data_IF_354836656266
#
_entry.id   IF_354836656266
#
_cell.length_a   1.000
_cell.length_b   1.000
_cell.length_c   1.000
_cell.angle_alpha   90.00
_cell.angle_beta   90.00
_cell.angle_gamma   90.00
#
_symmetry.space_group_name_H-M   'P 1'
#
loop_
_entity.id
_entity.type
_entity.pdbx_description
1 polymer ?
#
# COMPACT_ATOMS: atom_id res chain seq x y z
N UNK A 1 8.66 31.47 4.98
CA UNK A 1 8.72 30.80 6.47
C UNK A 1 7.50 30.03 6.97
N UNK A 2 7.87 28.86 6.96
CA UNK A 2 6.17 27.97 7.04
C UNK A 2 5.73 28.17 8.52
N UNK A 3 4.53 28.30 9.01
CA UNK A 3 3.45 28.51 10.24
C UNK A 3 4.27 27.06 10.87
N UNK A 4 5.50 27.41 12.09
CA UNK A 4 5.69 26.50 12.71
C UNK A 4 4.03 26.06 13.48
N UNK A 5 3.54 24.90 13.31
CA UNK A 5 2.46 24.61 14.35
C UNK A 5 2.96 24.27 15.79
N UNK A 6 2.60 25.32 16.52
CA UNK A 6 3.26 25.75 17.89
C UNK A 6 2.69 24.62 18.76
N UNK A 7 1.05 24.52 18.67
CA UNK A 7 0.38 24.27 19.63
C UNK A 7 0.12 22.65 19.70
N UNK A 8 -0.22 22.07 21.09
CA UNK A 8 -0.19 20.56 21.40
C UNK A 8 -1.48 20.38 20.46
N UNK A 9 -2.45 21.18 20.39
CA UNK A 9 -3.82 20.85 20.42
C UNK A 9 -4.20 20.74 18.96
N UNK A 10 -3.14 21.88 17.97
CA UNK A 10 -2.76 21.72 16.53
C UNK A 10 -2.65 20.13 16.38
N UNK A 11 -1.31 19.90 16.98
CA UNK A 11 -1.04 18.54 16.72
C UNK A 11 -2.13 17.23 16.52
N UNK A 12 -2.45 17.48 17.91
CA UNK A 12 -4.13 16.15 18.23
C UNK A 12 -4.98 16.72 16.84
N UNK A 13 -5.00 17.71 16.64
CA UNK A 13 -5.83 17.63 14.90
C UNK A 13 -5.45 16.83 14.17
N UNK A 14 -3.91 17.54 13.73
CA UNK A 14 -3.55 16.63 12.62
C UNK A 14 -3.29 15.19 12.78
N UNK A 15 -2.87 14.78 14.04
CA UNK A 15 -3.24 13.07 13.89
C UNK A 15 -4.33 12.29 14.12
N UNK A 16 -5.90 13.19 14.67
CA UNK A 16 -6.72 12.54 14.41
C UNK A 16 -7.28 12.35 12.61
N UNK A 17 -6.98 13.93 12.38
CA UNK A 17 -7.14 14.00 10.53
C UNK A 17 -6.72 12.54 10.14
N UNK A 18 -4.89 11.99 10.11
CA UNK A 18 -4.58 11.46 9.88
C UNK A 18 -5.06 9.72 9.82
N UNK A 19 -5.41 9.68 11.48
CA UNK A 19 -6.17 8.45 11.83
C UNK A 19 -7.70 8.34 11.21
N UNK A 20 -8.37 9.12 10.91
CA UNK A 20 -9.49 9.72 10.43
C UNK A 20 -9.60 9.07 8.57
N UNK A 21 -8.33 10.04 7.83
CA UNK A 21 -8.14 9.10 6.78
C UNK A 21 -8.07 7.48 6.18
N UNK A 22 -6.79 7.16 6.97
CA UNK A 22 -6.13 5.71 7.39
C UNK A 22 -7.47 5.19 7.39
N UNK A 23 -8.43 5.44 8.58
CA UNK A 23 -9.77 4.38 8.43
C UNK A 23 -10.59 4.24 7.13
N UNK A 24 -10.78 5.80 6.86
CA UNK A 24 -11.80 5.86 5.70
C UNK A 24 -11.22 4.94 4.70
N UNK A 25 -9.50 5.18 4.39
CA UNK A 25 -9.04 4.14 2.97
C UNK A 25 -9.04 3.12 3.49
N UNK A 26 -8.89 2.13 4.34
CA UNK A 26 -8.67 1.11 4.85
C UNK A 26 -10.52 0.56 4.69
N UNK A 27 -11.31 1.46 5.63
CA UNK A 27 -12.74 0.84 4.80
C UNK A 27 -13.17 0.64 3.39
N UNK A 28 -12.49 1.85 2.51
CA UNK A 28 -12.88 1.60 0.99
C UNK A 28 -12.33 0.48 0.98
N UNK A 29 -11.04 0.02 0.86
CA UNK A 29 -10.22 -1.05 0.54
C UNK A 29 -10.72 -2.07 0.57
N UNK A 30 -11.25 -2.19 2.04
CA UNK A 30 -12.23 -3.39 3.33
C UNK A 30 -13.48 -3.92 1.99
N UNK A 31 -13.63 -2.93 1.35
CA UNK A 31 -14.91 -3.19 0.83
C UNK A 31 -15.29 -3.68 -1.04
N UNK A 32 -13.74 -3.36 -1.58
CA UNK A 32 -13.38 -3.82 -2.72
C UNK A 32 -12.44 -5.02 -2.50
N UNK A 33 -12.26 -5.78 -1.71
CA UNK A 33 -11.29 -7.35 -1.35
C UNK A 33 -11.90 -8.40 -2.70
N UNK A 34 -12.80 -7.81 -3.18
CA UNK A 34 -13.80 -9.64 -3.17
C UNK A 34 -14.10 -9.11 -5.01
N UNK A 35 -13.54 -7.43 -5.19
CA UNK A 35 -13.33 -7.05 -7.02
C UNK A 35 -12.38 -8.36 -7.57
N UNK A 36 -12.54 -8.51 -8.85
CA UNK A 36 -12.01 -9.23 -9.44
C UNK A 36 -10.65 -8.59 -9.75
N UNK A 37 -9.69 -9.45 -9.78
CA UNK A 37 -8.35 -9.15 -10.26
C UNK A 37 -8.24 -8.20 -11.85
N UNK A 38 -7.58 -7.06 -12.08
CA UNK A 38 -7.19 -6.25 -13.48
C UNK A 38 -6.33 -7.35 -14.20
N UNK A 39 -6.46 -7.01 -15.51
CA UNK A 39 -5.77 -8.08 -16.31
C UNK A 39 -4.00 -8.02 -15.98
N UNK A 40 -3.75 -6.98 -15.50
CA UNK A 40 -2.38 -6.89 -15.18
C UNK A 40 -1.96 -7.72 -13.69
N UNK A 41 -2.84 -7.46 -12.75
CA UNK A 41 -2.89 -8.29 -11.69
C UNK A 41 -2.71 -9.72 -11.73
N UNK A 42 -3.81 -9.95 -12.89
CA UNK A 42 -3.89 -11.92 -12.77
C UNK A 42 -2.53 -12.00 -13.16
N UNK A 43 -2.02 -11.34 -14.45
CA UNK A 43 -0.91 -11.46 -14.75
C UNK A 43 0.68 -12.23 -14.04
N UNK A 44 0.38 -11.12 -12.92
CA UNK A 44 1.41 -11.16 -11.67
C UNK A 44 1.00 -12.63 -10.94
N UNK A 45 -0.29 -12.75 -10.57
CA UNK A 45 -0.84 -13.48 -9.78
C UNK A 45 -0.41 -15.04 -10.30
N UNK A 46 -0.90 -15.35 -11.83
CA UNK A 46 -0.18 -16.33 -12.58
C UNK A 46 1.10 -16.69 -12.46
N UNK A 47 1.91 -15.94 -13.20
CA UNK A 47 3.44 -15.93 -12.59
C UNK A 47 3.95 -16.69 -11.28
N UNK A 48 3.12 -15.67 -10.33
CA UNK A 48 3.16 -15.81 -8.82
C UNK A 48 3.36 -17.76 -8.45
N UNK A 49 2.06 -18.06 -9.03
CA UNK A 49 1.60 -19.35 -9.09
C UNK A 49 2.28 -20.31 -9.53
N UNK A 50 2.67 -19.83 -10.85
CA UNK A 50 3.75 -20.85 -11.34
C UNK A 50 4.80 -21.09 -10.78
N UNK A 51 5.31 -19.95 -10.53
CA UNK A 51 6.43 -19.84 -9.46
C UNK A 51 6.67 -21.15 -8.02
N UNK A 52 4.97 -21.00 -7.58
CA UNK A 52 5.02 -21.72 -6.64
C UNK A 52 4.98 -22.94 -6.62
N UNK A 53 4.32 -23.60 -8.43
CA UNK A 53 4.71 -24.80 -8.68
C UNK A 53 5.73 -25.65 -8.98
N UNK A 54 6.92 -24.59 -8.95
CA UNK A 54 8.37 -25.31 -9.11
C UNK A 54 8.42 -24.74 -10.99
N UNK A 55 7.79 -23.90 -11.92
CA UNK A 55 7.95 -23.54 -13.37
C UNK A 55 8.74 -21.80 -13.26
N UNK A 56 9.41 -22.33 -14.30
CA UNK A 56 10.24 -20.64 -14.30
C UNK A 56 9.05 -19.42 -14.67
N UNK A 57 8.76 -18.43 -14.88
CA UNK A 57 7.98 -17.22 -15.42
C UNK A 57 8.62 -17.24 -17.09
N UNK A 58 7.48 -17.04 -17.33
CA UNK A 58 8.04 -16.89 -19.51
C UNK A 58 9.05 -16.04 -19.72
N UNK A 59 9.82 -16.22 -20.19
CA UNK A 59 10.67 -14.86 -20.91
C UNK A 59 10.45 -13.98 -21.79
N UNK A 60 9.18 -14.04 -21.84
CA UNK A 60 8.10 -13.01 -22.56
C UNK A 60 7.65 -11.93 -21.84
N UNK A 61 7.58 -12.29 -20.74
CA UNK A 61 7.35 -11.13 -19.40
C UNK A 61 8.04 -10.25 -19.40
N UNK A 62 7.10 -8.77 -20.05
CA UNK A 62 8.18 -7.63 -19.64
C UNK A 62 8.58 -6.73 -18.88
N UNK A 63 8.34 -7.72 -16.98
CA UNK A 63 9.02 -7.24 -16.25
C UNK A 63 10.18 -7.59 -15.12
N UNK A 64 10.38 -7.22 -14.30
CA UNK A 64 11.87 -7.93 -13.74
C UNK A 64 11.08 -8.93 -12.71
N UNK A 65 11.54 -9.95 -12.52
CA UNK A 65 11.30 -11.47 -12.16
C UNK A 65 10.99 -11.04 -10.51
N UNK A 66 11.24 -9.60 -10.00
CA UNK A 66 11.12 -9.97 -8.36
C UNK A 66 9.67 -9.55 -7.99
N UNK A 67 8.59 -9.49 -9.03
CA UNK A 67 7.40 -9.13 -8.71
C UNK A 67 6.61 -10.39 -8.48
N UNK A 68 6.87 -11.39 -9.23
CA UNK A 68 6.49 -13.05 -9.70
C UNK A 68 6.54 -13.21 -7.76
N UNK A 69 8.22 -13.28 -7.42
CA UNK A 69 8.35 -13.63 -6.29
C UNK A 69 7.50 -13.36 -5.52
N UNK A 70 7.14 -11.50 -5.44
CA UNK A 70 7.04 -11.16 -4.05
C UNK A 70 5.04 -11.96 -3.97
N UNK A 71 4.48 -11.72 -5.19
CA UNK A 71 2.84 -12.40 -5.52
C UNK A 71 3.21 -13.90 -5.00
N UNK A 72 4.26 -15.13 -5.27
CA UNK A 72 4.22 -16.15 -4.89
C UNK A 72 4.08 -16.23 -3.05
N UNK A 73 4.99 -15.29 -2.74
CA UNK A 73 4.89 -15.24 -1.38
C UNK A 73 3.47 -14.90 -0.55
N UNK A 74 3.07 -13.42 -1.38
CA UNK A 74 1.73 -13.50 -1.25
C UNK A 74 0.42 -14.39 -0.55
N UNK A 75 0.86 -14.90 -1.73
CA UNK A 75 -0.34 -16.29 -2.31
C UNK A 75 0.32 -17.23 -1.30
N UNK A 76 1.45 -17.34 -0.72
CA UNK A 76 2.06 -18.55 0.35
C UNK A 76 1.42 -18.01 1.55
N UNK A 77 1.38 -16.73 2.01
CA UNK A 77 1.18 -16.03 3.03
C UNK A 77 -0.34 -15.80 3.68
N UNK A 78 -0.69 -15.46 2.59
CA UNK A 78 -2.49 -14.87 2.93
C UNK A 78 -3.02 -15.54 2.07
N UNK A 79 -2.96 -16.45 1.11
CA UNK A 79 -3.71 -17.60 0.41
C UNK A 79 -3.66 -17.68 -0.94
N UNK A 80 -4.33 -18.38 -1.55
CA UNK A 80 -4.22 -18.23 -2.66
C UNK A 80 -5.81 -17.93 -3.50
N UNK A 81 -5.89 -16.45 -3.48
CA UNK A 81 -7.42 -15.85 -3.56
C UNK A 81 -6.77 -14.26 -3.72
N UNK A 82 -7.59 -14.24 -4.96
CA UNK A 82 -7.35 -12.90 -5.06
C UNK A 82 -7.86 -11.48 -4.29
N UNK A 83 -8.32 -11.76 -2.67
CA UNK A 83 -8.61 -11.08 -1.82
C UNK A 83 -7.57 -11.26 -1.32
N UNK A 84 -6.34 -12.02 -0.70
CA UNK A 84 -5.19 -11.67 -0.61
C UNK A 84 -4.44 -11.14 -1.28
N UNK A 85 -4.41 -10.98 -2.02
CA UNK A 85 -3.37 -9.91 -3.06
C UNK A 85 -3.77 -8.69 -2.70
N UNK A 86 -4.86 -8.40 -2.68
CA UNK A 86 -5.73 -7.00 -2.80
C UNK A 86 -5.25 -6.72 -1.02
N UNK A 87 -5.57 -7.77 0.05
CA UNK A 87 -5.22 -7.22 1.41
C UNK A 87 -3.60 -7.35 1.28
N UNK A 88 -2.73 -7.79 0.75
CA UNK A 88 -1.30 -7.58 0.97
C UNK A 88 -1.29 -6.21 0.12
N UNK A 89 -1.49 -5.46 -0.80
CA UNK A 89 -1.41 -4.90 -1.33
C UNK A 89 -2.08 -3.44 -0.45
N UNK A 90 -3.05 -3.73 0.06
CA UNK A 90 -3.55 -2.45 1.50
C UNK A 90 -2.69 -2.69 2.58
N UNK A 91 -1.86 -3.60 2.93
CA UNK A 91 -0.55 -3.71 3.92
C UNK A 91 0.25 -2.48 3.45
N UNK A 92 0.82 -3.23 2.18
CA UNK A 92 1.88 -2.51 1.81
C UNK A 92 1.78 -1.08 1.25
N UNK A 93 0.71 -0.40 1.12
CA UNK A 93 0.03 1.21 0.90
C UNK A 93 0.61 2.02 2.22
N UNK A 94 -0.21 1.24 3.38
CA UNK A 94 0.17 1.42 4.81
C UNK A 94 1.48 1.14 5.47
N UNK A 95 2.26 0.52 5.21
CA UNK A 95 3.26 0.85 4.83
C UNK A 95 4.08 1.70 4.47
N UNK A 96 3.45 2.14 3.22
CA UNK A 96 4.88 3.28 2.32
C UNK A 96 4.29 4.38 2.48
N UNK A 97 2.77 4.37 3.04
CA UNK A 97 2.29 5.83 3.60
C UNK A 97 3.25 6.23 4.82
N UNK A 98 3.14 5.23 5.68
CA UNK A 98 4.18 5.40 7.16
C UNK A 98 5.65 5.35 6.72
N UNK A 99 6.32 5.01 5.71
CA UNK A 99 7.60 5.67 5.12
C UNK A 99 7.92 6.88 4.84
N UNK A 100 7.19 7.45 3.88
CA UNK A 100 6.57 8.71 3.27
C UNK A 100 6.47 9.61 5.20
N UNK A 101 5.32 9.70 5.18
CA UNK A 101 5.26 9.96 6.77
C UNK A 101 6.92 10.00 7.87
N UNK A 102 7.48 8.87 7.48
CA UNK A 102 8.94 9.21 8.12
C UNK A 102 9.90 10.26 7.51
N UNK A 103 9.91 9.86 6.49
CA UNK A 103 11.09 10.78 5.19
C UNK A 103 10.37 12.09 5.29
N UNK A 104 8.96 12.59 5.35
CA UNK A 104 8.33 13.59 5.40
C UNK A 104 8.78 14.74 6.91
N UNK A 105 8.87 13.87 7.71
CA UNK A 105 9.15 14.41 8.99
C UNK A 105 10.91 14.69 8.98
N UNK A 106 11.43 13.51 8.46
CA UNK A 106 13.01 13.78 8.58
C UNK A 106 13.51 15.19 7.79
N UNK A 107 12.80 15.10 6.31
CA UNK A 107 13.47 16.67 5.63
C UNK A 107 12.87 17.86 6.01
N UNK A 108 11.72 17.67 6.95
CA UNK A 108 10.60 19.13 7.30
C UNK A 108 10.59 19.18 8.42
N UNK A 109 9.17 18.83 9.31
CA UNK A 109 8.91 18.82 10.02
C UNK A 109 7.57 17.62 9.93
N UNK A 110 7.08 17.42 11.24
CA UNK A 110 6.43 16.41 11.71
C UNK A 110 4.60 16.48 10.86
N UNK A 111 4.54 18.03 11.08
CA UNK A 111 2.99 17.99 9.84
C UNK A 111 3.13 17.79 8.70
N UNK A 112 4.42 17.81 8.03
CA UNK A 112 4.77 18.00 6.62
C UNK A 112 4.70 16.16 6.13
N UNK A 113 5.73 15.31 7.38
CA UNK A 113 4.86 14.34 7.48
C UNK A 113 4.02 13.45 7.52
N UNK A 114 2.71 14.16 8.45
CA UNK A 114 1.51 13.87 8.37
C UNK A 114 0.79 14.17 6.92
N UNK A 115 0.62 15.39 6.57
CA UNK A 115 0.31 15.51 5.23
C UNK A 115 0.90 14.99 4.07
N UNK A 116 1.95 14.17 4.40
CA UNK A 116 2.41 13.82 3.02
C UNK A 116 1.86 11.70 2.92
N UNK A 117 2.08 11.53 4.51
CA UNK A 117 1.25 10.04 4.60
C UNK A 117 0.13 10.06 3.89
N UNK A 118 -0.69 10.97 4.43
CA UNK A 118 -1.96 11.14 4.60
C UNK A 118 -2.80 11.40 3.04
N UNK A 119 -2.06 12.35 2.61
CA UNK A 119 -2.31 12.49 0.85
C UNK A 119 -1.80 11.27 0.36
N UNK A 120 -1.23 10.39 0.33
CA UNK A 120 -0.13 8.98 -0.12
C UNK A 120 -1.67 8.50 -0.13
N UNK A 121 -1.88 8.22 1.16
CA UNK A 121 -3.32 7.15 1.61
C UNK A 121 -4.74 7.66 0.74
N UNK A 122 -4.68 8.83 0.48
CA UNK A 122 -5.90 9.23 -0.14
C UNK A 122 -5.77 9.34 -2.09
N UNK A 123 -4.23 9.15 -2.16
CA UNK A 123 -4.06 9.08 -3.55
C UNK A 123 -4.32 7.58 -3.93
N UNK A 124 -3.88 6.72 -2.88
CA UNK A 124 -3.58 5.16 -3.25
C UNK A 124 -5.47 4.83 -3.61
N UNK A 125 -6.50 5.68 -3.53
CA UNK A 125 -7.59 5.70 -3.76
C UNK A 125 -8.29 5.94 -5.13
N UNK A 126 -7.74 6.35 -6.50
CA UNK A 126 -7.48 6.36 -7.02
C UNK A 126 -7.60 5.30 -7.97
#
# INVERSE_FOLDING_TARGET
>A
MSPKINSLNEKIYLYIVAVIVLGFTCFVRFRFLEVPLERDEGEYAYMGWQLMLGFLPDVGSMLLPGIHLVYAAILTIFGQTHSSIHLALLFTNIATSFLIFLLGKHLYDESVGIFSGASFLVMTLS
#
